data_IF_273846802022
#
_entry.id   IF_273846802022
#
_cell.length_a   1.000
_cell.length_b   1.000
_cell.length_c   1.000
_cell.angle_alpha   90.00
_cell.angle_beta   90.00
_cell.angle_gamma   90.00
#
_symmetry.space_group_name_H-M   'P 1'
#
loop_
_entity.id
_entity.type
_entity.pdbx_description
1 polymer ?
#
# COMPACT_ATOMS: atom_id res chain seq x y z
N UNK A 1 -12.83 -15.29 8.94
CA UNK A 1 -13.87 -16.47 9.41
C UNK A 1 -13.49 -17.70 9.04
N UNK A 2 -14.40 -18.82 9.85
CA UNK A 2 -14.51 -20.31 9.57
C UNK A 2 -14.92 -20.19 8.14
N UNK A 3 -15.11 -19.55 6.66
CA UNK A 3 -15.24 -19.68 5.66
C UNK A 3 -13.93 -19.25 4.88
N UNK A 4 -13.25 -18.79 5.23
CA UNK A 4 -12.08 -18.50 5.15
C UNK A 4 -11.95 -16.67 4.67
N UNK A 5 -12.96 -16.39 4.80
CA UNK A 5 -12.80 -14.66 4.21
C UNK A 5 -11.62 -13.93 5.37
N UNK A 6 -11.00 -13.19 4.34
CA UNK A 6 -9.78 -12.23 4.83
C UNK A 6 -10.42 -10.41 4.82
N UNK A 7 -9.86 -10.80 6.12
CA UNK A 7 -9.63 -8.83 6.36
C UNK A 7 -8.38 -8.16 6.80
N UNK A 8 -8.24 -6.81 6.53
CA UNK A 8 -7.50 -6.24 7.31
C UNK A 8 -7.58 -5.80 8.57
N UNK A 9 -7.03 -5.70 9.51
CA UNK A 9 -7.20 -5.44 10.90
C UNK A 9 -7.98 -3.99 10.95
N UNK A 10 -7.22 -3.20 10.26
CA UNK A 10 -8.07 -1.83 9.92
C UNK A 10 -9.29 -1.85 9.88
N UNK A 11 -9.82 -2.34 8.98
CA UNK A 11 -11.33 -2.63 8.57
C UNK A 11 -12.06 -3.15 9.65
N UNK A 12 -11.90 -3.70 10.58
CA UNK A 12 -12.71 -4.40 11.30
C UNK A 12 -12.97 -3.58 12.72
N UNK A 13 -14.13 -3.38 13.23
CA UNK A 13 -14.58 -2.70 14.57
C UNK A 13 -15.01 -3.50 15.16
N UNK A 14 -15.27 -4.00 16.22
CA UNK A 14 -15.53 -5.26 16.61
C UNK A 14 -16.67 -6.31 15.93
N UNK A 15 -16.01 -7.10 15.26
CA UNK A 15 -16.32 -7.48 13.64
C UNK A 15 -17.28 -8.92 14.11
N UNK A 16 -17.86 -9.13 13.59
CA UNK A 16 -19.06 -10.78 13.67
C UNK A 16 -19.38 -11.25 12.14
N UNK A 17 -18.98 -12.35 11.76
CA UNK A 17 -19.09 -13.26 10.69
C UNK A 17 -20.79 -12.60 10.20
N UNK A 18 -21.27 -11.98 9.74
CA UNK A 18 -22.78 -12.24 9.61
C UNK A 18 -23.20 -13.54 8.53
N UNK A 19 -22.53 -14.58 8.34
CA UNK A 19 -22.76 -15.56 7.49
C UNK A 19 -22.31 -17.16 8.89
N UNK A 20 -21.43 -16.98 9.58
CA UNK A 20 -21.05 -17.67 10.93
C UNK A 20 -21.36 -17.51 12.22
N UNK A 21 -21.64 -16.58 12.09
CA UNK A 21 -21.67 -15.83 13.68
C UNK A 21 -19.88 -15.60 14.26
N UNK A 22 -18.97 -15.90 13.83
CA UNK A 22 -18.46 -15.67 14.51
C UNK A 22 -17.10 -15.06 14.71
N UNK A 23 -16.52 -14.63 15.91
CA UNK A 23 -15.42 -13.47 15.56
C UNK A 23 -14.70 -13.83 14.62
N UNK A 24 -13.46 -13.16 13.60
CA UNK A 24 -12.68 -13.10 13.19
C UNK A 24 -11.17 -12.90 14.39
N UNK A 25 -9.99 -14.19 13.83
CA UNK A 25 -8.73 -14.53 14.42
C UNK A 25 -7.63 -13.63 13.57
N UNK A 26 -6.90 -12.92 14.47
CA UNK A 26 -5.93 -12.28 13.92
C UNK A 26 -4.63 -13.84 13.90
N UNK A 27 -4.49 -14.24 12.55
CA UNK A 27 -3.39 -15.11 11.94
C UNK A 27 -2.32 -14.78 11.33
N UNK A 28 -1.50 -14.71 11.24
CA UNK A 28 0.33 -14.00 10.47
C UNK A 28 -0.13 -15.55 9.26
N UNK A 29 -0.44 -14.83 8.25
CA UNK A 29 -0.14 -15.02 7.26
C UNK A 29 1.14 -15.19 5.81
N UNK A 30 1.65 -15.70 5.03
CA UNK A 30 2.45 -15.64 4.38
C UNK A 30 2.00 -15.84 3.06
N UNK A 31 2.45 -14.62 2.27
CA UNK A 31 2.04 -14.56 1.00
C UNK A 31 3.13 -14.27 -0.59
N UNK A 32 2.81 -14.08 -2.04
CA UNK A 32 3.58 -14.17 -2.46
C UNK A 32 3.36 -12.45 -2.69
N UNK A 33 4.61 -11.98 -3.07
CA UNK A 33 4.63 -10.22 -3.13
C UNK A 33 5.20 -10.37 -4.52
N UNK A 34 4.74 -9.26 -5.53
CA UNK A 34 5.44 -8.70 -6.89
C UNK A 34 5.83 -7.68 -6.43
N UNK A 35 7.42 -6.95 -6.75
CA UNK A 35 7.81 -5.97 -5.80
C UNK A 35 8.11 -4.84 -7.25
N UNK A 36 6.52 -4.20 -7.02
CA UNK A 36 6.27 -3.69 -8.30
C UNK A 36 7.22 -2.28 -8.13
N UNK A 37 7.31 -1.71 -6.81
CA UNK A 37 8.76 -0.84 -6.88
C UNK A 37 9.63 -0.87 -7.27
N UNK A 38 10.64 -2.35 -7.45
CA UNK A 38 11.82 -1.94 -8.02
C UNK A 38 11.48 -2.17 -9.76
N UNK A 39 10.11 -1.85 -10.27
CA UNK A 39 9.65 -1.63 -11.76
C UNK A 39 9.49 0.01 -11.89
N UNK A 40 10.11 0.73 -10.51
CA UNK A 40 9.27 1.97 -10.73
C UNK A 40 9.78 3.09 -11.87
N UNK A 41 11.10 2.65 -12.45
CA UNK A 41 12.12 3.52 -13.58
C UNK A 41 11.27 2.76 -14.93
N UNK A 42 11.50 1.94 -15.13
CA UNK A 42 10.76 0.92 -16.25
C UNK A 42 9.16 1.79 -16.47
N UNK A 43 8.47 1.74 -15.01
CA UNK A 43 6.73 2.20 -15.06
C UNK A 43 7.16 3.96 -15.99
N UNK A 44 7.91 4.39 -15.58
CA UNK A 44 8.23 5.76 -15.45
C UNK A 44 8.00 5.90 -16.79
N UNK A 45 9.45 5.16 -17.52
CA UNK A 45 9.47 5.49 -18.54
C UNK A 45 8.34 4.81 -20.16
N UNK A 46 7.69 3.82 -19.12
CA UNK A 46 6.90 3.49 -20.11
C UNK A 46 5.44 4.59 -20.12
N UNK A 47 5.30 5.38 -18.88
CA UNK A 47 4.84 6.30 -19.08
C UNK A 47 4.89 7.61 -20.28
N UNK A 48 6.52 7.47 -20.05
CA UNK A 48 6.66 8.97 -20.88
C UNK A 48 6.30 8.64 -22.61
N UNK A 49 6.54 7.07 -22.72
CA UNK A 49 5.93 6.76 -24.13
C UNK A 49 4.54 7.01 -24.25
N UNK A 50 3.21 6.66 -23.52
CA UNK A 50 2.36 6.53 -23.39
C UNK A 50 1.40 8.12 -23.78
N UNK A 51 2.47 9.00 -23.00
CA UNK A 51 1.99 10.02 -22.67
C UNK A 51 1.93 10.57 -24.18
N UNK A 52 2.67 10.28 -24.92
CA UNK A 52 2.86 10.88 -26.48
C UNK A 52 2.09 9.97 -27.52
N UNK A 53 1.28 8.90 -27.21
CA UNK A 53 0.70 7.94 -27.93
C UNK A 53 -0.83 8.10 -27.86
N UNK A 54 -1.20 8.60 -29.01
CA UNK A 54 -3.03 9.01 -29.19
C UNK A 54 -3.73 8.04 -28.89
N UNK A 55 -3.44 6.87 -28.92
CA UNK A 55 -4.22 5.07 -28.52
C UNK A 55 -4.49 5.56 -27.16
N UNK A 56 -3.53 5.99 -26.39
CA UNK A 56 -3.57 5.55 -24.87
C UNK A 56 -4.32 6.91 -23.96
N UNK A 57 -5.58 6.44 -23.40
CA UNK A 57 -6.34 7.72 -23.05
C UNK A 57 -5.21 8.64 -21.92
N UNK A 58 -5.17 9.57 -21.43
CA UNK A 58 -4.50 10.61 -20.57
C UNK A 58 -4.90 10.21 -19.21
N UNK A 59 -6.12 9.59 -19.01
CA UNK A 59 -5.82 9.43 -17.54
C UNK A 59 -5.47 8.04 -16.99
N UNK A 60 -4.89 7.29 -18.38
CA UNK A 60 -4.11 5.98 -17.58
C UNK A 60 -3.01 6.17 -16.94
N UNK A 61 -2.01 7.59 -17.95
CA UNK A 61 -0.76 7.71 -17.25
C UNK A 61 -1.05 8.73 -16.43
N UNK A 62 -2.15 9.23 -16.27
CA UNK A 62 -1.97 10.36 -14.48
C UNK A 62 -2.71 9.84 -13.68
N UNK A 63 -3.11 9.02 -13.92
CA UNK A 63 -3.69 7.66 -12.46
C UNK A 63 -2.45 7.09 -12.45
N UNK A 64 -1.75 6.44 -12.92
CA UNK A 64 -0.55 5.18 -13.06
C UNK A 64 0.61 6.31 -11.51
N UNK A 65 1.09 7.88 -12.93
CA UNK A 65 1.90 8.88 -12.44
C UNK A 65 1.76 9.24 -10.81
N UNK A 66 0.38 9.70 -10.70
CA UNK A 66 0.01 9.89 -8.82
C UNK A 66 0.64 8.62 -8.02
N UNK A 67 1.03 7.62 -8.38
CA UNK A 67 1.39 6.11 -7.64
C UNK A 67 3.09 6.39 -7.97
N UNK A 68 3.67 7.00 -8.86
CA UNK A 68 5.12 6.86 -9.22
C UNK A 68 5.87 8.33 -8.60
N UNK A 69 5.55 8.53 -6.85
CA UNK A 69 6.02 9.48 -6.10
C UNK A 69 6.70 8.98 -4.95
N UNK A 70 7.47 9.68 -4.57
CA UNK A 70 8.25 9.14 -3.24
C UNK A 70 7.11 9.13 -2.08
N UNK A 71 7.08 7.93 -1.47
CA UNK A 71 6.62 7.61 0.19
C UNK A 71 6.83 9.04 0.56
N UNK A 72 5.25 9.01 1.25
CA UNK A 72 5.10 10.35 2.21
C UNK A 72 4.42 10.39 3.58
N UNK A 73 4.39 10.78 4.43
CA UNK A 73 3.38 10.50 5.68
C UNK A 73 3.39 12.31 5.70
N UNK A 74 1.86 12.86 5.83
CA UNK A 74 1.09 13.57 5.99
C UNK A 74 0.54 14.07 7.80
N UNK A 75 1.05 14.92 8.30
CA UNK A 75 0.53 15.76 10.09
C UNK A 75 0.05 17.03 9.74
N UNK A 76 -0.78 16.52 10.46
CA UNK A 76 -1.43 17.86 11.22
C UNK A 76 -0.18 19.10 11.83
N UNK A 77 -0.41 19.57 11.73
CA UNK A 77 0.50 21.26 12.15
C UNK A 77 0.24 20.81 14.00
N UNK A 78 -0.89 20.90 13.85
CA UNK A 78 -1.19 20.33 15.60
C UNK A 78 -0.62 19.17 16.43
N UNK A 79 -0.20 18.39 16.09
CA UNK A 79 0.61 16.90 16.47
C UNK A 79 2.03 17.31 15.89
N UNK A 80 2.70 18.41 16.11
CA UNK A 80 4.18 18.81 15.98
C UNK A 80 5.06 18.59 16.91
N UNK A 81 4.54 19.10 18.44
CA UNK A 81 5.19 18.73 19.16
C UNK A 81 5.29 17.28 19.78
N UNK A 82 4.24 16.54 19.78
CA UNK A 82 4.34 15.16 19.76
C UNK A 82 5.47 14.65 18.69
N UNK A 83 5.18 14.92 17.13
CA UNK A 83 6.31 14.66 16.35
C UNK A 83 7.84 14.98 16.90
N UNK A 84 8.13 15.85 17.13
CA UNK A 84 9.30 16.29 17.80
C UNK A 84 9.81 15.31 19.02
N UNK A 85 9.07 14.87 19.50
CA UNK A 85 9.56 13.91 20.56
C UNK A 85 9.66 12.78 20.56
N UNK A 86 9.91 12.50 19.29
CA UNK A 86 9.68 10.98 18.62
C UNK A 86 10.42 11.26 17.17
N UNK A 87 10.58 12.19 16.78
CA UNK A 87 11.71 12.16 15.19
C UNK A 87 12.88 11.31 15.54
N UNK A 88 13.64 11.59 15.97
CA UNK A 88 14.59 11.13 16.70
C UNK A 88 15.10 9.35 16.59
N UNK A 89 13.57 8.90 16.35
CA UNK A 89 13.34 7.52 16.75
C UNK A 89 12.69 6.44 15.26
N UNK A 90 12.12 7.52 13.94
CA UNK A 90 11.93 7.49 12.80
C UNK A 90 13.38 7.28 12.08
N UNK A 91 12.88 6.45 10.87
CA UNK A 91 13.64 6.08 10.00
C UNK A 91 14.39 7.44 9.11
N UNK A 92 15.32 7.62 8.01
CA UNK A 92 15.63 8.92 7.58
C UNK A 92 14.73 9.24 6.62
N UNK A 93 14.23 10.81 6.88
CA UNK A 93 13.38 11.34 6.15
C UNK A 93 14.18 12.54 5.86
N UNK A 94 12.98 13.45 4.97
CA UNK A 94 13.07 14.93 4.47
C UNK A 94 11.41 15.23 5.17
N UNK A 95 12.31 16.23 6.04
CA UNK A 95 10.88 17.25 6.41
C UNK A 95 10.79 18.52 5.77
N UNK A 96 9.09 18.59 5.21
CA UNK A 96 8.80 19.25 4.40
C UNK A 96 7.63 20.64 5.31
N UNK A 97 7.87 21.26 5.23
CA UNK A 97 7.39 22.26 6.36
C UNK A 97 5.98 22.55 5.53
N UNK A 98 4.81 23.24 6.59
CA UNK A 98 3.54 23.62 5.85
C UNK A 98 3.45 25.01 5.42
N UNK A 99 3.78 24.73 3.62
CA UNK A 99 3.72 25.94 3.34
C UNK A 99 1.96 26.76 3.20
N UNK A 100 2.24 28.19 3.29
CA UNK A 100 0.77 28.74 2.93
C UNK A 100 -0.32 28.70 3.52
N UNK A 101 -1.32 28.04 3.51
CA UNK A 101 -2.62 27.66 4.06
C UNK A 101 -2.44 26.53 4.39
N UNK A 102 -1.48 25.21 4.42
CA UNK A 102 -1.62 24.03 4.50
C UNK A 102 -1.57 23.88 6.40
N UNK A 103 -2.36 23.03 6.41
CA UNK A 103 -2.51 22.95 7.72
C UNK A 103 -1.15 21.49 8.43
N UNK A 104 -0.91 20.76 7.33
CA UNK A 104 -0.01 19.83 7.53
C UNK A 104 1.40 19.88 6.95
N UNK A 105 2.16 19.27 7.75
CA UNK A 105 3.67 18.64 7.25
C UNK A 105 3.96 17.57 6.79
N UNK A 106 4.76 17.30 6.18
CA UNK A 106 4.85 16.03 5.60
C UNK A 106 6.28 15.63 5.56
N UNK A 107 6.68 14.59 5.78
CA UNK A 107 7.90 13.60 5.76
C UNK A 107 7.81 12.40 4.82
N UNK A 108 8.99 13.21 3.55
CA UNK A 108 9.22 12.25 2.52
C UNK A 108 10.52 10.99 3.44
N UNK A 109 10.40 9.93 2.50
CA UNK A 109 11.51 8.76 2.62
C UNK A 109 11.84 8.09 1.57
N UNK A 110 13.05 7.72 1.40
CA UNK A 110 13.28 7.02 0.68
C UNK A 110 12.84 5.43 -0.32
N UNK A 111 12.11 5.02 0.41
CA UNK A 111 11.05 3.72 0.36
C UNK A 111 9.93 3.57 0.49
N UNK A 112 9.44 2.92 0.46
CA UNK A 112 8.61 2.66 1.07
C UNK A 112 8.12 2.00 2.42
N UNK A 113 9.32 1.34 2.89
CA UNK A 113 9.52 0.18 4.14
C UNK A 113 9.84 1.07 5.25
N UNK A 114 10.73 2.35 4.92
CA UNK A 114 11.05 3.37 6.02
C UNK A 114 9.79 3.93 6.12
N UNK A 115 9.00 4.74 5.17
CA UNK A 115 7.47 5.08 5.41
C UNK A 115 6.86 3.94 6.73
N UNK A 116 6.53 2.99 6.48
CA UNK A 116 5.75 1.88 6.97
C UNK A 116 6.59 1.63 8.17
N UNK A 117 7.61 1.81 8.32
CA UNK A 117 8.33 1.54 9.54
C UNK A 117 8.23 2.90 10.57
N UNK A 118 7.99 4.15 9.98
CA UNK A 118 7.68 5.34 10.28
C UNK A 118 6.35 5.19 10.90
N UNK A 119 5.21 4.63 9.95
CA UNK A 119 3.99 4.75 10.45
C UNK A 119 3.89 3.69 11.48
N UNK A 120 4.40 2.88 11.69
CA UNK A 120 4.40 1.66 13.13
C UNK A 120 4.56 2.64 14.17
N UNK A 121 5.71 3.28 14.23
CA UNK A 121 6.36 4.22 15.37
C UNK A 121 5.41 5.39 15.74
N UNK A 122 4.68 5.95 14.45
CA UNK A 122 3.82 7.42 14.48
C UNK A 122 2.50 6.53 15.25
N UNK A 123 1.69 5.72 15.18
CA UNK A 123 1.02 4.95 15.42
C UNK A 123 0.95 4.76 17.19
N UNK A 124 2.20 3.80 17.26
CA UNK A 124 1.83 3.20 18.50
C UNK A 124 3.03 4.81 19.58
N UNK A 125 2.82 6.14 19.12
CA UNK A 125 2.77 7.53 19.85
C UNK A 125 1.58 7.57 19.58
N UNK A 126 0.59 7.34 19.43
CA UNK A 126 -1.06 8.19 18.73
C UNK A 126 -0.83 9.30 18.19
N UNK A 127 -0.18 9.60 17.32
CA UNK A 127 0.15 10.52 16.56
C UNK A 127 -1.14 10.30 15.27
N UNK A 128 -1.80 11.03 14.87
CA UNK A 128 -2.43 10.98 13.70
C UNK A 128 -1.92 11.57 12.25
N UNK A 129 -1.88 10.82 11.22
CA UNK A 129 -1.07 10.96 10.23
C UNK A 129 -2.43 10.53 9.05
N UNK A 130 -1.33 10.78 7.81
CA UNK A 130 -2.05 10.45 6.40
C UNK A 130 -0.88 9.76 5.40
N UNK A 131 -0.90 9.06 4.96
CA UNK A 131 -0.08 8.53 4.20
C UNK A 131 -0.60 9.07 2.88
N UNK A 132 0.58 9.28 1.95
CA UNK A 132 0.50 9.69 0.38
C UNK A 132 0.64 8.16 -0.11
N UNK A 133 -0.08 7.99 -1.71
CA UNK A 133 -0.05 7.55 -2.30
C UNK A 133 1.57 7.18 -2.90
N UNK A 134 1.91 5.94 -3.35
CA UNK A 134 3.08 5.20 -3.73
C UNK A 134 3.42 3.80 -3.91
N UNK A 135 4.24 3.33 -4.87
CA UNK A 135 4.19 1.95 -4.94
C UNK A 135 4.24 1.24 -4.27
N UNK A 136 3.51 0.13 -3.75
CA UNK A 136 3.56 -0.89 -2.49
C UNK A 136 3.89 -2.49 -3.78
N UNK A 137 4.69 -3.55 -2.80
CA UNK A 137 4.67 -4.41 -3.51
C UNK A 137 2.79 -4.95 -3.47
N UNK A 138 2.77 -5.97 -5.08
CA UNK A 138 1.38 -6.00 -5.42
C UNK A 138 1.38 -7.61 -4.39
N UNK A 139 0.35 -8.04 -3.57
CA UNK A 139 0.20 -9.23 -3.07
C UNK A 139 -0.79 -9.82 -4.38
N UNK A 140 -0.01 -11.53 -4.90
CA UNK A 140 -0.26 -12.07 -5.60
C UNK A 140 -0.79 -13.36 -5.24
N UNK A 141 -1.13 -13.46 -4.28
CA UNK A 141 -1.51 -14.93 -3.42
C UNK A 141 -2.35 -14.51 -2.62
N UNK A 142 -3.70 -15.42 -1.90
CA UNK A 142 -4.39 -15.85 -0.42
C UNK A 142 -4.54 -16.47 -0.04
N UNK A 143 -5.02 -17.04 0.81
CA UNK A 143 -5.05 -18.03 1.53
C UNK A 143 -6.49 -18.39 1.80
N UNK A 144 -7.12 -18.74 1.08
CA UNK A 144 -8.48 -19.08 0.19
C UNK A 144 -8.12 -20.95 -0.05
N UNK A 145 -9.29 -21.26 -0.18
CA UNK A 145 -9.25 -22.75 -0.01
C UNK A 145 -9.78 -23.47 -1.47
N UNK A 146 -10.24 -22.00 -2.28
CA UNK A 146 -10.94 -22.80 -3.39
C UNK A 146 -9.83 -21.40 -4.60
N UNK A 147 -9.72 -22.30 -5.58
CA UNK A 147 -8.88 -21.21 -6.80
C UNK A 147 -8.22 -22.14 -7.52
N UNK A 148 -6.58 -21.03 -8.00
CA UNK A 148 -5.77 -21.77 -8.77
C UNK A 148 -4.88 -21.99 -7.88
N UNK A 149 -4.20 -22.98 -7.27
CA UNK A 149 -2.55 -23.36 -6.72
C UNK A 149 -2.28 -22.65 -7.26
N UNK A 150 -1.29 -21.90 -6.15
CA UNK A 150 0.19 -21.43 -6.43
C UNK A 150 1.12 -22.42 -6.47
N UNK A 151 2.28 -22.44 -6.83
CA UNK A 151 3.39 -23.28 -7.06
C UNK A 151 3.67 -23.83 -5.64
N UNK A 152 3.86 -24.74 -5.61
CA UNK A 152 4.16 -25.39 -3.99
C UNK A 152 5.89 -25.18 -4.35
N UNK A 153 6.34 -23.56 -3.66
CA UNK A 153 7.36 -23.86 -3.25
C UNK A 153 8.15 -23.72 -1.80
N UNK A 154 9.28 -23.95 -1.43
CA UNK A 154 9.33 -24.20 -0.22
C UNK A 154 8.65 -23.05 1.11
N UNK A 155 8.20 -23.44 2.26
CA UNK A 155 8.12 -22.28 3.50
C UNK A 155 6.47 -21.88 2.89
N UNK A 156 5.77 -22.21 1.41
CA UNK A 156 4.74 -21.47 0.99
C UNK A 156 3.39 -22.48 0.57
N UNK A 157 3.31 -23.55 1.55
CA UNK A 157 1.78 -24.37 0.72
C UNK A 157 0.59 -23.78 1.16
N UNK A 158 -0.30 -24.41 0.23
CA UNK A 158 -1.83 -23.83 0.48
C UNK A 158 -2.40 -22.75 -0.29
N UNK A 159 -1.09 -21.97 -0.95
CA UNK A 159 -1.60 -20.83 -1.31
C UNK A 159 -2.30 -20.87 -2.76
N UNK A 160 -3.15 -19.85 -3.02
CA UNK A 160 -3.84 -19.65 -3.95
C UNK A 160 -3.53 -18.68 -4.78
N UNK A 161 -3.10 -18.66 -6.11
CA UNK A 161 -2.92 -17.08 -6.88
C UNK A 161 -4.65 -16.56 -6.62
N UNK A 162 -4.29 -14.92 -6.99
CA UNK A 162 -4.91 -13.99 -6.52
C UNK A 162 -5.40 -13.54 -7.35
N UNK A 163 -6.85 -13.61 -8.34
CA UNK A 163 -6.81 -13.49 -9.72
C UNK A 163 -6.70 -11.84 -9.74
N UNK A 164 -6.82 -10.90 -8.91
CA UNK A 164 -6.79 -9.39 -8.94
C UNK A 164 -5.49 -8.79 -9.94
N UNK A 165 -4.32 -9.22 -10.07
CA UNK A 165 -3.41 -9.05 -11.13
C UNK A 165 -3.99 -8.55 -12.32
N UNK A 166 -4.91 -9.38 -12.81
CA UNK A 166 -5.35 -9.52 -14.14
C UNK A 166 -6.48 -7.95 -14.27
N UNK A 167 -7.01 -8.03 -13.31
CA UNK A 167 -7.66 -6.34 -13.35
C UNK A 167 -6.95 -5.31 -13.34
N UNK A 168 -5.56 -5.68 -13.15
CA UNK A 168 -4.54 -4.18 -13.42
C UNK A 168 -4.48 -4.08 -14.75
N UNK A 169 -5.07 -4.67 -15.96
CA UNK A 169 -4.52 -5.02 -16.99
C UNK A 169 -5.83 -4.60 -18.12
N UNK A 170 -7.11 -5.05 -17.18
CA UNK A 170 -8.06 -4.67 -17.70
C UNK A 170 -8.28 -3.10 -18.37
N UNK A 171 -7.80 -2.11 -17.43
CA UNK A 171 -7.84 -0.67 -18.56
C UNK A 171 -6.86 -0.75 -19.93
N UNK A 172 -6.11 -1.52 -19.42
CA UNK A 172 -4.86 -1.78 -20.82
C UNK A 172 -5.66 -2.50 -21.95
N UNK A 173 -6.08 -3.39 -21.83
CA UNK A 173 -7.03 -4.35 -22.83
C UNK A 173 -7.85 -3.86 -23.03
N UNK A 174 -8.78 -2.99 -23.11
CA UNK A 174 -9.74 -2.38 -23.25
C UNK A 174 -9.64 -0.97 -23.97
N UNK A 175 -8.46 -0.72 -24.53
CA UNK A 175 -8.17 0.57 -24.97
C UNK A 175 -7.72 -0.42 -26.70
#
# INVERSE_FOLDING_TARGET
CELGHQFDPEELIAPVSTLTGTTPELRPVDNWYFDLPAFEGTLKALMDEWDVNPQVRPIVTKTVRESLVAPVIYIQSKFRTDFEAMEGKLPVHTLHEAEGNQQSFSLEFGNWRDRDEARGTLEAAGVRFRTGKTLLPLRITGNIDWGVPAPKLEGTSGLTVWCWPESLWAPISFT
#
